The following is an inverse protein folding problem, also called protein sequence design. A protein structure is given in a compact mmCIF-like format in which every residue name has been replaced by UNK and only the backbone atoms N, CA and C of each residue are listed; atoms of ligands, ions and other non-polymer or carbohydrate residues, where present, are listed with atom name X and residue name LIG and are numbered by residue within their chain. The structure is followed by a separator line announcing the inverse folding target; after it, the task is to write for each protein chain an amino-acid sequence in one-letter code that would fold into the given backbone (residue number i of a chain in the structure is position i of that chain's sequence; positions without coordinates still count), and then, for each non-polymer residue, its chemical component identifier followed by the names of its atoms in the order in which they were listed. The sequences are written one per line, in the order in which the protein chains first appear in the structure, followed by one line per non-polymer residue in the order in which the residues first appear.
data_IF_795017638739
#
_entry.id   IF_795017638739
#
_cell.length_a   1.000
_cell.length_b   1.000
_cell.length_c   1.000
_cell.angle_alpha   90.00
_cell.angle_beta   90.00
_cell.angle_gamma   90.00
#
_symmetry.space_group_name_H-M   'P 1'
#
loop_
_entity.id
_entity.type
_entity.pdbx_description
1 polymer ?
#
# COMPACT_ATOMS: atom_id res chain seq x y z
N UNK A 1 54.27 0.49 58.33
CA UNK A 1 52.73 -0.47 58.53
C UNK A 1 51.94 -0.36 57.95
N UNK A 2 51.64 -1.49 56.75
CA UNK A 2 50.48 -1.34 55.65
C UNK A 2 50.58 -1.07 54.36
N UNK A 3 51.01 -1.18 52.59
CA UNK A 3 50.78 -2.71 52.46
C UNK A 3 49.48 -2.04 51.50
N UNK A 4 49.09 -1.70 50.57
CA UNK A 4 49.00 -2.15 49.03
C UNK A 4 49.22 -1.60 47.67
N UNK A 5 49.87 -2.41 47.38
CA UNK A 5 49.74 -3.18 45.58
C UNK A 5 49.17 -2.29 44.32
N UNK A 6 50.09 -2.54 43.81
CA UNK A 6 50.19 -2.34 42.40
C UNK A 6 49.43 -3.08 41.36
N UNK A 7 48.50 -2.77 40.60
CA UNK A 7 48.14 -3.56 38.83
C UNK A 7 48.26 -2.41 38.18
N UNK A 8 49.49 -3.14 37.57
CA UNK A 8 49.35 -2.71 35.99
C UNK A 8 48.49 -3.89 35.03
N UNK A 9 47.16 -3.25 34.56
CA UNK A 9 46.46 -4.16 33.36
C UNK A 9 46.81 -3.68 32.27
N UNK A 10 47.31 -4.77 31.69
CA UNK A 10 47.73 -5.00 29.58
C UNK A 10 46.38 -4.74 29.22
N UNK A 11 46.29 -4.02 28.51
CA UNK A 11 45.09 -3.93 27.58
C UNK A 11 45.99 -4.32 25.98
N UNK A 12 45.94 -5.61 25.77
CA UNK A 12 45.86 -6.07 24.16
C UNK A 12 44.72 -5.77 23.82
N UNK A 13 44.22 -4.90 22.99
CA UNK A 13 42.66 -5.00 22.02
C UNK A 13 43.37 -4.96 20.46
N UNK A 14 42.83 -5.93 20.04
CA UNK A 14 42.62 -6.50 18.58
C UNK A 14 42.48 -5.48 17.55
N UNK A 15 43.54 -5.05 16.78
CA UNK A 15 43.04 -4.18 15.54
C UNK A 15 41.96 -5.11 14.46
N UNK A 16 41.23 -4.91 14.44
CA UNK A 16 40.01 -5.70 13.10
C UNK A 16 40.52 -4.53 12.27
N UNK A 17 40.56 -4.77 11.15
CA UNK A 17 40.72 -4.03 9.81
C UNK A 17 39.42 -4.00 9.32
N UNK A 18 38.93 -2.83 8.74
CA UNK A 18 37.52 -2.49 7.98
C UNK A 18 37.84 -2.94 6.99
N UNK A 19 37.51 -4.79 6.67
CA UNK A 19 37.27 -5.11 5.23
C UNK A 19 35.92 -3.55 4.59
N UNK A 20 36.54 -3.76 3.11
CA UNK A 20 35.59 -3.15 2.27
C UNK A 20 34.06 -3.77 2.36
N UNK A 21 33.16 -3.50 2.11
CA UNK A 21 31.77 -3.83 1.79
C UNK A 21 31.80 -4.18 0.25
N UNK A 22 32.46 -5.26 -0.31
CA UNK A 22 32.03 -5.61 -1.16
C UNK A 22 30.84 -6.07 -1.36
N UNK A 23 29.65 -6.48 -2.51
CA UNK A 23 29.10 -5.51 -3.20
C UNK A 23 28.36 -5.38 -3.77
N UNK A 24 28.04 -4.80 -5.02
CA UNK A 24 26.41 -4.47 -5.43
C UNK A 24 25.62 -5.86 -5.72
N UNK A 25 26.19 -6.70 -6.01
CA UNK A 25 25.42 -8.13 -6.64
C UNK A 25 24.86 -9.06 -4.95
N UNK A 26 25.54 -8.77 -4.08
CA UNK A 26 24.59 -9.01 -2.70
C UNK A 26 23.20 -9.11 -2.41
N UNK A 27 23.44 -7.78 -2.50
CA UNK A 27 21.98 -6.97 -2.46
C UNK A 27 21.26 -6.81 -3.19
N UNK A 28 20.94 -7.06 -4.69
CA UNK A 28 20.67 -7.71 -5.76
C UNK A 28 19.90 -9.15 -5.56
N UNK A 29 20.82 -9.83 -5.51
CA UNK A 29 20.17 -11.46 -4.49
C UNK A 29 19.21 -10.73 -3.88
N UNK A 30 19.52 -10.62 -2.63
CA UNK A 30 18.45 -10.64 -1.51
C UNK A 30 17.18 -10.12 -1.87
N UNK A 31 16.82 -9.26 -2.44
CA UNK A 31 15.89 -8.25 -2.98
C UNK A 31 14.83 -9.17 -4.32
N UNK A 32 15.93 -10.36 -5.27
CA UNK A 32 15.22 -11.01 -6.21
C UNK A 32 14.72 -11.82 -5.55
N UNK A 33 15.67 -12.86 -4.32
CA UNK A 33 15.15 -13.91 -3.34
C UNK A 33 13.76 -13.71 -3.23
N UNK A 34 13.79 -12.31 -2.11
CA UNK A 34 12.18 -12.36 -1.53
C UNK A 34 11.20 -11.81 -2.69
N UNK A 35 11.60 -11.49 -3.79
CA UNK A 35 10.59 -11.45 -5.20
C UNK A 35 10.11 -12.81 -5.01
N UNK A 36 11.04 -13.61 -5.33
CA UNK A 36 10.45 -15.20 -6.17
C UNK A 36 9.53 -16.08 -4.62
N UNK A 37 9.81 -15.40 -3.56
CA UNK A 37 9.23 -16.22 -2.46
C UNK A 37 7.92 -15.59 -2.51
N UNK A 38 8.01 -14.40 -2.44
CA UNK A 38 6.09 -13.67 -2.60
C UNK A 38 5.13 -14.28 -3.59
N UNK A 39 5.91 -15.14 -4.64
CA UNK A 39 4.59 -15.53 -5.27
C UNK A 39 4.27 -17.17 -4.84
N UNK A 40 4.53 -17.38 -3.68
CA UNK A 40 3.82 -19.52 -3.38
C UNK A 40 2.93 -19.25 -1.93
N UNK A 41 1.89 -18.36 -1.91
CA UNK A 41 1.02 -18.56 -1.35
C UNK A 41 -0.83 -19.16 -1.54
N UNK A 42 -0.84 -20.20 -2.15
CA UNK A 42 -2.73 -20.85 -2.40
C UNK A 42 -2.85 -21.53 -1.19
N UNK A 43 -4.05 -20.69 -0.32
CA UNK A 43 -5.11 -21.73 0.33
C UNK A 43 -6.04 -21.36 0.63
N UNK A 44 -6.86 -22.35 -0.46
CA UNK A 44 -8.68 -21.73 -0.76
C UNK A 44 -8.99 -22.88 0.90
N UNK A 45 -10.08 -22.54 1.68
CA UNK A 45 -11.10 -23.44 2.81
C UNK A 45 -12.43 -22.79 2.46
N UNK A 46 -13.33 -23.98 2.17
CA UNK A 46 -14.67 -23.94 1.91
C UNK A 46 -15.83 -24.43 3.44
N UNK A 47 -16.35 -23.65 3.72
CA UNK A 47 -17.46 -24.30 4.75
C UNK A 47 -18.92 -23.56 4.26
N UNK A 48 -19.54 -24.49 3.89
CA UNK A 48 -21.26 -24.35 4.12
C UNK A 48 -21.48 -23.38 3.06
N UNK A 49 -20.90 -23.31 1.76
CA UNK A 49 -21.85 -23.13 0.20
C UNK A 49 -21.49 -21.20 -0.05
N UNK A 50 -20.62 -20.92 1.05
CA UNK A 50 -20.29 -19.38 1.17
C UNK A 50 -19.05 -19.46 0.86
N UNK A 51 -18.37 -19.12 0.16
CA UNK A 51 -16.47 -18.91 -0.21
C UNK A 51 -16.94 -17.42 0.65
N UNK A 52 -16.39 -17.59 2.02
CA UNK A 52 -15.76 -16.20 2.85
C UNK A 52 -13.90 -16.62 2.54
N UNK A 53 -13.55 -15.55 1.74
CA UNK A 53 -12.37 -15.04 1.40
C UNK A 53 -11.74 -14.85 2.75
N UNK A 54 -11.30 -15.58 3.55
CA UNK A 54 -10.02 -15.56 4.58
C UNK A 54 -9.40 -14.77 3.91
N UNK A 55 -9.31 -13.70 3.67
CA UNK A 55 -7.82 -13.15 3.96
C UNK A 55 -7.10 -13.22 5.26
N UNK A 56 -6.98 -14.45 5.68
CA UNK A 56 -6.04 -14.62 6.92
C UNK A 56 -5.02 -13.80 6.41
N UNK A 57 -4.56 -13.22 7.37
CA UNK A 57 -3.22 -12.17 7.74
C UNK A 57 -2.38 -13.18 7.76
N UNK A 58 -1.61 -13.01 6.16
CA UNK A 58 -0.68 -13.34 5.68
C UNK A 58 0.38 -11.46 6.21
N UNK A 59 -0.55 -10.92 6.73
CA UNK A 59 0.65 -9.54 7.27
C UNK A 59 1.64 -9.55 8.02
N UNK A 60 2.25 -9.00 7.11
CA UNK A 60 3.67 -8.75 7.77
C UNK A 60 4.04 -9.18 9.38
N UNK A 61 5.23 -10.02 10.11
CA UNK A 61 5.55 -10.03 11.51
C UNK A 61 5.67 -8.72 12.05
N UNK A 62 6.31 -7.93 11.03
CA UNK A 62 6.60 -6.48 10.85
C UNK A 62 6.09 -5.67 11.79
N UNK A 63 6.26 -4.76 12.40
CA UNK A 63 5.29 -3.62 12.90
C UNK A 63 5.16 -2.65 11.73
N UNK A 64 4.17 -1.94 11.73
CA UNK A 64 3.29 -1.05 10.76
C UNK A 64 4.40 0.33 10.49
N UNK A 65 5.51 0.82 11.57
CA UNK A 65 6.61 1.31 11.83
C UNK A 65 7.62 0.54 10.90
N UNK A 66 7.94 -0.77 11.00
CA UNK A 66 9.09 -1.19 9.91
C UNK A 66 8.24 -1.36 9.15
N UNK A 67 7.65 -1.61 8.65
CA UNK A 67 6.76 -1.85 6.99
C UNK A 67 7.30 0.12 6.35
N UNK A 68 6.61 0.92 7.18
CA UNK A 68 7.00 2.56 6.35
C UNK A 68 8.64 2.44 6.13
N UNK A 69 9.62 2.30 7.41
CA UNK A 69 11.05 2.23 6.80
C UNK A 69 11.39 1.53 5.62
N UNK A 70 10.48 -0.04 5.16
CA UNK A 70 10.90 -0.65 4.15
C UNK A 70 10.30 -0.72 2.83
N UNK A 71 8.95 0.66 3.29
CA UNK A 71 8.82 1.42 1.92
C UNK A 71 9.91 2.17 1.17
N UNK A 72 10.82 2.99 2.24
CA UNK A 72 11.84 4.09 1.72
C UNK A 72 12.92 3.19 1.41
N UNK A 73 13.35 1.93 1.64
CA UNK A 73 14.07 1.36 1.52
C UNK A 73 14.23 0.48 -0.31
N UNK A 74 12.76 -0.01 0.37
CA UNK A 74 12.35 -0.38 -1.22
C UNK A 74 12.50 0.45 -2.64
N UNK A 75 11.96 1.34 -2.35
CA UNK A 75 11.51 2.45 -3.31
C UNK A 75 13.35 3.22 -3.62
N UNK A 76 14.23 3.01 -3.16
CA UNK A 76 15.69 3.30 -3.36
C UNK A 76 16.27 2.44 -3.86
N UNK A 77 16.48 1.15 -3.47
CA UNK A 77 16.83 0.03 -4.20
C UNK A 77 16.04 -0.27 -5.43
N UNK A 78 14.91 -0.23 -5.90
CA UNK A 78 14.28 -0.46 -7.15
C UNK A 78 14.85 0.59 -8.00
N UNK A 79 14.97 2.50 -7.18
CA UNK A 79 15.46 3.25 -8.37
C UNK A 79 17.10 3.04 -8.71
N UNK A 80 17.74 2.66 -7.73
CA UNK A 80 18.90 1.70 -8.38
C UNK A 80 19.09 1.03 -9.76
N UNK A 81 17.68 -0.06 -8.91
CA UNK A 81 17.91 -1.17 -9.61
C UNK A 81 17.37 -0.89 -11.22
N UNK A 82 16.92 -0.06 -11.54
CA UNK A 82 16.03 0.48 -12.91
C UNK A 82 17.42 1.28 -13.29
N UNK A 83 17.96 2.12 -12.78
CA UNK A 83 19.14 3.06 -12.94
C UNK A 83 20.15 1.82 -13.93
N UNK A 84 20.72 0.95 -13.24
CA UNK A 84 21.65 -0.12 -13.66
C UNK A 84 20.88 -1.09 -14.61
N UNK A 85 19.61 -1.01 -15.16
CA UNK A 85 19.24 -1.82 -16.13
C UNK A 85 18.72 -3.20 -15.34
N UNK A 86 18.67 -3.05 -13.66
CA UNK A 86 18.75 -4.77 -13.33
C UNK A 86 17.32 -4.56 -12.93
N UNK A 87 16.62 -4.00 -13.37
CA UNK A 87 14.47 -4.40 -12.95
C UNK A 87 14.34 -3.20 -14.29
N UNK A 88 13.52 -3.83 -14.32
CA UNK A 88 12.20 -3.27 -15.54
C UNK A 88 10.85 -2.28 -14.73
N UNK A 89 10.34 -1.22 -15.16
CA UNK A 89 9.12 -0.82 -14.70
C UNK A 89 8.29 -1.68 -14.12
N UNK A 90 7.75 -2.66 -15.00
CA UNK A 90 7.01 -3.68 -14.42
C UNK A 90 7.29 -4.34 -13.39
N UNK A 91 8.38 -4.95 -13.01
CA UNK A 91 9.19 -4.87 -11.77
C UNK A 91 8.91 -4.00 -10.29
N UNK A 92 8.96 -2.74 -10.61
CA UNK A 92 8.95 -1.49 -9.97
C UNK A 92 7.05 -1.55 -9.60
N UNK A 93 6.68 -1.71 -10.04
CA UNK A 93 4.93 -1.45 -10.31
C UNK A 93 4.14 -2.82 -9.40
N UNK A 94 4.88 -4.18 -10.10
CA UNK A 94 4.55 -5.23 -9.32
C UNK A 94 5.44 -4.87 -7.17
N UNK A 95 5.99 -4.57 -7.71
CA UNK A 95 6.67 -4.66 -6.00
C UNK A 95 5.88 -3.37 -5.12
N UNK A 96 5.98 -2.39 -5.96
CA UNK A 96 5.14 -0.99 -5.44
C UNK A 96 3.84 -1.47 -4.66
N UNK A 97 2.73 -2.11 -5.33
CA UNK A 97 1.46 -3.16 -5.54
C UNK A 97 1.47 -3.99 -4.25
N UNK A 98 2.32 -4.80 -4.75
CA UNK A 98 2.76 -5.94 -3.24
C UNK A 98 3.13 -4.95 -2.09
N UNK A 99 4.41 -4.38 -1.50
CA UNK A 99 4.11 -3.73 -0.85
C UNK A 99 3.05 -3.04 0.02
N UNK A 100 2.05 -2.38 -1.31
CA UNK A 100 0.88 -1.17 -0.86
C UNK A 100 -0.26 -2.28 -0.03
N UNK A 101 -0.34 -3.22 -0.86
CA UNK A 101 -1.67 -4.23 -0.90
C UNK A 101 -0.99 -5.63 0.44
N UNK A 102 -0.07 -5.87 0.34
CA UNK A 102 0.41 -7.30 1.50
C UNK A 102 1.05 -6.57 2.65
N UNK A 103 1.68 -5.87 2.59
CA UNK A 103 2.61 -5.30 3.74
C UNK A 103 1.90 -4.20 4.62
N UNK A 104 1.54 -2.60 4.18
CA UNK A 104 0.80 -2.00 4.53
C UNK A 104 -0.53 -1.85 4.78
N UNK A 105 -1.39 -1.96 3.78
CA UNK A 105 -2.50 -2.17 4.11
C UNK A 105 -3.47 -2.69 5.16
N UNK A 106 -2.72 -4.34 5.19
CA UNK A 106 -3.36 -5.10 6.11
C UNK A 106 -3.47 -4.96 7.52
N UNK A 107 -2.50 -4.04 8.26
CA UNK A 107 -2.29 -3.64 9.43
C UNK A 107 -3.51 -2.64 9.60
N UNK A 108 -3.91 -1.82 8.64
CA UNK A 108 -5.35 -0.93 8.99
C UNK A 108 -6.62 -1.54 8.90
N UNK A 109 -6.63 -3.07 8.58
CA UNK A 109 -7.65 -3.70 9.05
C UNK A 109 -8.46 -3.66 10.52
N UNK A 110 -9.72 -3.43 10.47
CA UNK A 110 -10.41 -3.41 11.51
C UNK A 110 -10.06 -2.25 12.90
N UNK A 111 -9.29 -0.81 11.66
CA UNK A 111 -9.85 0.47 12.50
C UNK A 111 -10.71 0.92 12.55
N UNK A 112 -10.96 1.10 13.48
CA UNK A 112 -12.75 1.67 13.60
C UNK A 112 -12.87 3.14 12.75
N UNK A 113 -13.85 2.72 12.00
CA UNK A 113 -14.08 4.28 11.30
C UNK A 113 -14.18 5.44 11.84
N UNK A 114 -14.18 6.81 11.74
CA UNK A 114 -15.39 8.04 11.96
C UNK A 114 -15.01 9.41 10.61
N UNK A 115 -15.81 9.87 10.59
CA UNK A 115 -16.12 10.82 10.13
C UNK A 115 -14.51 11.87 10.03
N UNK A 116 -14.79 12.36 11.33
CA UNK A 116 -13.76 13.50 11.86
C UNK A 116 -12.71 12.24 12.55
N UNK A 117 -12.67 10.76 11.75
CA UNK A 117 -11.06 9.88 11.71
C UNK A 117 -9.99 10.56 11.07
N UNK A 118 -8.95 10.58 11.60
CA UNK A 118 -7.65 11.32 11.23
C UNK A 118 -6.72 10.85 11.65
N UNK A 119 -6.38 9.28 12.77
CA UNK A 119 -5.18 8.62 13.27
C UNK A 119 -4.52 8.06 11.82
N UNK A 120 -3.29 8.34 12.22
CA UNK A 120 -1.64 7.88 11.98
C UNK A 120 -1.14 6.43 12.09
N UNK A 121 -2.22 5.70 12.91
CA UNK A 121 -1.92 4.53 13.79
C UNK A 121 -2.79 3.56 13.50
N UNK A 122 -2.95 2.31 12.74
CA UNK A 122 -3.65 1.47 12.67
C UNK A 122 -4.03 0.84 13.86
N UNK A 123 -5.45 0.83 13.78
CA UNK A 123 -5.73 -0.09 15.40
C UNK A 123 -5.77 1.05 16.19
N UNK A 124 -5.46 1.78 16.50
CA UNK A 124 -5.51 3.47 17.31
C UNK A 124 -6.29 4.47 17.11
N UNK A 125 -7.54 4.72 17.47
CA UNK A 125 -8.12 5.67 17.49
C UNK A 125 -8.97 5.51 16.08
N UNK A 126 -9.51 6.41 15.27
CA UNK A 126 -10.38 6.53 14.00
C UNK A 126 -10.03 6.79 12.77
N UNK A 127 -10.24 6.64 11.46
CA UNK A 127 -9.79 6.87 10.45
C UNK A 127 -11.17 7.40 8.89
N UNK A 128 -10.72 8.07 8.51
CA UNK A 128 -11.94 8.33 7.83
C UNK A 128 -11.47 7.56 6.46
N UNK A 129 -12.26 7.68 4.97
CA UNK A 129 -11.92 7.47 4.34
C UNK A 129 -10.75 7.87 2.81
N UNK A 130 -11.08 9.33 2.70
CA UNK A 130 -9.94 10.01 2.61
C UNK A 130 -8.46 10.21 3.18
N UNK A 131 -8.72 10.17 4.76
CA UNK A 131 -7.42 9.70 5.26
C UNK A 131 -6.92 8.45 5.35
N UNK A 132 -7.73 7.65 5.00
CA UNK A 132 -7.05 5.68 5.54
C UNK A 132 -6.86 6.23 3.53
N UNK A 133 -6.59 6.53 2.52
CA UNK A 133 -5.87 6.50 1.52
C UNK A 133 -4.69 7.19 1.39
N UNK A 134 -5.28 8.71 1.60
CA UNK A 134 -3.55 9.75 1.68
C UNK A 134 -2.64 8.95 2.50
N UNK A 135 -2.75 8.10 4.13
CA UNK A 135 -2.10 8.05 5.14
C UNK A 135 -1.13 6.90 4.47
N UNK A 136 -1.99 5.81 3.85
CA UNK A 136 -0.99 4.49 3.19
C UNK A 136 -0.46 4.96 1.96
N UNK A 137 -1.01 5.90 1.05
CA UNK A 137 -0.14 6.59 -0.14
C UNK A 137 1.32 7.20 0.62
N UNK A 138 1.06 8.03 1.44
CA UNK A 138 1.94 8.80 2.25
C UNK A 138 3.18 7.88 2.66
N UNK A 139 2.42 7.14 3.56
CA UNK A 139 3.38 5.83 3.84
C UNK A 139 4.16 4.48 2.94
N UNK A 140 3.53 4.73 1.95
CA UNK A 140 4.49 4.05 0.74
C UNK A 140 5.49 4.47 0.46
N UNK A 141 5.61 6.24 0.63
CA UNK A 141 6.65 6.89 0.36
C UNK A 141 6.46 8.19 -0.70
N UNK A 142 5.46 8.16 -1.10
CA UNK A 142 4.52 9.15 -2.41
C UNK A 142 4.89 10.59 -1.69
N UNK A 143 5.49 11.47 -2.22
CA UNK A 143 5.59 12.68 -1.73
C UNK A 143 3.91 13.52 -1.63
N UNK A 144 3.42 13.56 -0.83
CA UNK A 144 1.70 14.24 -0.55
C UNK A 144 1.64 14.67 0.93
N UNK A 145 0.79 15.57 0.87
CA UNK A 145 0.04 16.07 2.17
C UNK A 145 -1.03 15.09 2.40
N UNK A 146 -0.85 14.47 3.22
CA UNK A 146 -2.36 13.90 3.95
C UNK A 146 -3.36 14.46 3.99
N UNK A 147 -3.54 15.45 4.41
CA UNK A 147 -4.51 16.30 4.87
C UNK A 147 -5.32 17.34 3.86
N UNK A 148 -4.30 17.78 3.19
CA UNK A 148 -4.85 18.34 2.28
C UNK A 148 -5.02 17.22 0.52
N UNK A 149 -4.75 15.80 0.66
CA UNK A 149 -6.35 14.98 0.23
C UNK A 149 -6.83 14.68 0.64
N UNK A 150 -6.85 14.44 1.81
CA UNK A 150 -7.65 13.66 2.47
C UNK A 150 -9.21 14.62 2.55
N UNK A 151 -8.92 15.48 2.56
CA UNK A 151 -10.30 16.97 2.77
C UNK A 151 -10.74 17.31 1.10
N UNK A 152 -10.03 16.93 -0.16
CA UNK A 152 -10.60 17.28 -1.27
C UNK A 152 -12.01 16.00 -1.45
N UNK A 153 -12.67 16.28 -2.69
CA UNK A 153 -13.89 15.59 -3.22
C UNK A 153 -13.01 14.32 -4.04
N UNK A 154 -13.66 13.32 -3.79
CA UNK A 154 -13.56 12.06 -4.29
C UNK A 154 -13.08 12.36 -5.70
N UNK A 155 -13.39 13.27 -6.96
CA UNK A 155 -13.00 13.70 -8.08
C UNK A 155 -11.14 14.16 -8.28
N UNK A 156 -11.50 15.28 -7.39
CA UNK A 156 -10.41 15.90 -7.09
C UNK A 156 -8.72 15.41 -6.47
N UNK A 157 -9.23 14.56 -5.63
CA UNK A 157 -8.23 12.98 -5.09
C UNK A 157 -8.06 12.46 -6.09
N UNK A 158 -8.71 11.88 -7.06
CA UNK A 158 -8.13 11.30 -8.14
C UNK A 158 -7.65 12.32 -9.18
N UNK A 159 -7.83 13.13 -9.58
CA UNK A 159 -6.80 13.77 -10.13
C UNK A 159 -5.51 14.46 -9.70
N UNK A 160 -5.16 14.58 -8.15
CA UNK A 160 -4.12 14.46 -7.78
C UNK A 160 -3.51 12.98 -7.79
N UNK A 161 -3.67 12.36 -7.29
CA UNK A 161 -3.38 11.05 -7.59
C UNK A 161 -2.85 10.78 -9.16
N UNK A 162 -3.52 11.01 -10.03
CA UNK A 162 -3.33 10.78 -11.22
C UNK A 162 -1.90 11.58 -11.84
N UNK A 163 -1.28 12.07 -11.48
CA UNK A 163 0.00 12.85 -11.77
C UNK A 163 -0.50 13.29 -13.16
N UNK A 164 -1.44 13.90 -13.78
CA UNK A 164 -1.88 14.26 -15.13
C UNK A 164 -2.08 13.12 -15.77
N UNK A 165 -2.14 11.49 -15.53
CA UNK A 165 -2.81 10.71 -15.94
C UNK A 165 -4.13 10.79 -16.40
N UNK A 166 -4.90 9.90 -17.06
CA UNK A 166 -6.55 9.20 -16.93
C UNK A 166 -7.31 9.59 -16.01
N UNK A 167 -8.21 10.02 -15.50
CA UNK A 167 -9.24 9.54 -14.57
C UNK A 167 -10.20 9.58 -14.93
N UNK A 168 -10.73 7.94 -15.50
CA UNK A 168 -11.98 7.81 -15.62
C UNK A 168 -13.45 7.86 -14.78
N UNK A 169 -14.28 8.33 -15.30
CA UNK A 169 -15.62 8.47 -14.52
C UNK A 169 -16.65 7.47 -15.45
N UNK A 170 -16.93 6.74 -14.57
CA UNK A 170 -18.25 5.92 -15.09
C UNK A 170 -19.36 6.63 -14.16
N UNK A 171 -20.59 6.66 -14.96
CA UNK A 171 -22.07 6.75 -14.35
C UNK A 171 -22.73 5.33 -15.10
N UNK A 172 -23.67 5.24 -14.39
CA UNK A 172 -25.08 4.48 -14.89
C UNK A 172 -26.11 4.90 -13.75
N UNK A 173 -27.36 3.29 -13.73
CA UNK A 173 -28.32 3.87 -13.22
C UNK A 173 -28.20 2.55 -12.18
N UNK A 174 -27.35 1.87 -12.56
CA UNK A 174 -27.47 0.18 -11.50
C UNK A 174 -26.35 -0.14 -11.74
N UNK A 175 -25.74 -0.60 -10.39
CA UNK A 175 -24.66 -1.47 -10.05
C UNK A 175 -24.10 -2.66 -11.07
N UNK A 176 -24.96 -3.13 -11.82
CA UNK A 176 -24.41 -4.34 -12.73
C UNK A 176 -23.76 -3.63 -13.76
N UNK A 177 -24.30 -2.64 -14.37
CA UNK A 177 -23.95 -2.10 -15.27
C UNK A 177 -22.44 -1.02 -14.74
N UNK A 178 -22.16 -0.44 -14.08
CA UNK A 178 -20.93 0.37 -13.61
C UNK A 178 -20.19 -0.84 -13.18
N UNK A 179 -20.31 -2.26 -12.73
CA UNK A 179 -19.44 -3.00 -12.39
C UNK A 179 -18.67 -3.27 -13.81
N UNK A 180 -19.79 -3.74 -14.22
CA UNK A 180 -19.35 -4.34 -15.95
C UNK A 180 -18.14 -3.55 -16.33
N UNK A 181 -18.42 -2.02 -16.50
CA UNK A 181 -17.32 -0.62 -17.25
C UNK A 181 -16.36 -1.02 -16.30
N UNK A 182 -16.39 -0.82 -15.16
CA UNK A 182 -15.35 -0.59 -14.03
C UNK A 182 -14.17 -2.08 -14.41
N UNK A 183 -15.17 -2.99 -14.61
CA UNK A 183 -13.75 -4.44 -14.98
C UNK A 183 -13.44 -4.25 -16.15
N UNK A 184 -14.14 -3.70 -17.41
CA UNK A 184 -13.50 -3.21 -18.38
C UNK A 184 -12.30 -2.38 -19.00
N UNK A 185 -12.20 -1.54 -17.93
CA UNK A 185 -11.37 0.01 -18.08
C UNK A 185 -9.83 -0.54 -16.86
N UNK A 186 -10.53 -1.60 -16.10
CA UNK A 186 -9.31 -1.72 -15.05
C UNK A 186 -8.67 -3.60 -15.07
N UNK A 187 -7.29 -2.88 -15.03
CA UNK A 187 -6.12 -3.93 -15.25
C UNK A 187 -5.84 -4.20 -14.06
N UNK A 188 -4.84 -5.53 -13.84
CA UNK A 188 -4.51 -6.33 -12.61
C UNK A 188 -3.59 -5.43 -11.66
N UNK A 189 -4.16 -5.10 -10.36
CA UNK A 189 -3.16 -4.29 -9.44
C UNK A 189 -4.00 -3.46 -8.91
N UNK A 190 -3.72 -2.53 -8.43
CA UNK A 190 -4.17 -1.08 -7.68
C UNK A 190 -4.60 -0.36 -8.12
N UNK A 191 -5.54 0.63 -8.24
CA UNK A 191 -6.13 1.82 -8.48
C UNK A 191 -6.86 2.55 -7.43
N UNK A 192 -6.91 3.81 -7.63
CA UNK A 192 -8.22 4.75 -6.45
C UNK A 192 -9.04 4.76 -7.09
N UNK A 193 -10.62 4.59 -6.28
CA UNK A 193 -12.16 4.62 -6.98
C UNK A 193 -12.67 6.06 -5.50
N UNK A 194 -12.90 6.77 -6.00
CA UNK A 194 -14.05 7.71 -5.71
C UNK A 194 -15.08 7.53 -6.03
N UNK A 195 -16.37 7.62 -5.23
CA UNK A 195 -17.74 7.54 -5.13
C UNK A 195 -18.25 8.77 -5.12
N UNK A 196 -18.83 9.59 -6.10
CA UNK A 196 -19.27 10.79 -6.22
C UNK A 196 -18.66 12.01 -5.86
N UNK A 197 -19.70 11.92 -4.58
CA UNK A 197 -19.28 13.25 -3.32
C UNK A 197 -19.05 12.65 -2.51
N UNK A 198 -19.14 11.32 -2.08
CA UNK A 198 -19.29 10.98 -0.69
C UNK A 198 -18.20 10.20 0.03
N UNK A 199 -17.43 9.63 -0.82
CA UNK A 199 -16.30 8.12 -0.21
C UNK A 199 -15.20 8.16 -1.14
N UNK A 200 -14.35 7.44 -0.75
CA UNK A 200 -13.45 7.01 -1.52
C UNK A 200 -12.32 5.68 -0.73
N UNK A 201 -12.20 4.95 -2.05
CA UNK A 201 -11.14 4.12 -1.55
C UNK A 201 -9.94 3.16 -2.46
N UNK A 202 -9.62 1.94 -2.24
CA UNK A 202 -8.80 1.57 -3.14
C UNK A 202 -9.68 0.64 -4.32
N UNK A 203 -9.63 0.66 -5.46
CA UNK A 203 -10.23 -0.99 -6.01
C UNK A 203 -8.90 -2.07 -6.59
N UNK A 204 -8.92 -2.86 -5.53
CA UNK A 204 -7.92 -3.73 -6.20
C UNK A 204 -8.35 -5.17 -7.36
N UNK A 205 -8.21 -5.17 -8.51
CA UNK A 205 -8.24 -6.11 -9.37
C UNK A 205 -6.97 -7.08 -9.16
N UNK A 206 -7.28 -8.02 -9.11
CA UNK A 206 -6.42 -9.64 -8.35
C UNK A 206 -7.30 -10.68 -9.29
N UNK A 207 -6.29 -11.41 -9.93
CA UNK A 207 -6.99 -12.81 -10.64
C UNK A 207 -8.76 -12.66 -11.20
N UNK A 208 -9.01 -11.78 -11.61
CA UNK A 208 -9.80 -11.40 -12.26
C UNK A 208 -10.74 -10.57 -11.24
N UNK A 209 -10.91 -10.63 -10.43
CA UNK A 209 -11.80 -10.47 -9.32
C UNK A 209 -11.93 -9.10 -8.61
N UNK A 210 -12.42 -8.50 -8.81
CA UNK A 210 -12.91 -6.54 -7.84
C UNK A 210 -12.74 -6.84 -6.98
N UNK A 211 -11.98 -6.07 -5.81
CA UNK A 211 -12.19 -5.84 -4.38
C UNK A 211 -12.23 -4.38 -3.99
N UNK A 212 -12.94 -4.23 -3.05
CA UNK A 212 -13.20 -2.58 -2.29
C UNK A 212 -12.19 -2.77 -1.19
N UNK A 213 -11.45 -1.27 -0.91
CA UNK A 213 -10.27 -1.70 0.77
C UNK A 213 -10.92 -0.42 0.58
N UNK A 214 -11.64 -0.01 1.99
CA UNK A 214 -11.80 1.48 1.94
C UNK A 214 -12.39 1.53 3.48
N UNK A 215 -12.10 2.77 4.51
CA UNK A 215 -12.85 2.96 5.59
C UNK A 215 -14.42 2.88 5.38
N UNK A 216 -14.68 1.79 5.95
CA UNK A 216 -16.18 1.26 5.62
C UNK A 216 -17.09 2.45 6.75
N UNK A 217 -18.13 3.10 6.30
CA UNK A 217 -19.10 3.88 7.16
C UNK A 217 -19.72 3.16 8.08
N UNK A 218 -20.33 1.91 7.07
CA UNK A 218 -21.49 1.54 7.47
C UNK A 218 -21.55 0.44 8.59
N UNK A 219 -22.35 0.90 9.30
CA UNK A 219 -22.51 -0.40 10.71
C UNK A 219 -23.37 -1.47 10.39
N UNK A 220 -23.11 -2.34 11.03
CA UNK A 220 -22.31 -2.74 12.32
C UNK A 220 -20.55 -3.15 11.94
N UNK A 221 -20.59 -2.87 10.89
CA UNK A 221 -18.71 -2.68 10.82
C UNK A 221 -18.14 -1.74 10.04
N UNK A 222 -17.97 -0.83 11.10
CA UNK A 222 -17.96 0.60 10.65
C UNK A 222 -16.38 0.56 10.83
N UNK A 223 -15.85 -0.05 9.64
CA UNK A 223 -14.09 -0.45 10.24
C UNK A 223 -13.05 0.01 8.52
N UNK A 224 -11.98 -0.49 8.63
CA UNK A 224 -11.41 -0.27 7.93
C UNK A 224 -11.11 -1.95 7.17
N UNK A 225 -11.80 -2.34 5.96
CA UNK A 225 -11.74 -3.60 5.19
C UNK A 225 -11.85 -3.98 4.35
N UNK A 226 -11.53 -5.07 3.46
CA UNK A 226 -11.46 -5.15 1.95
C UNK A 226 -12.75 -6.24 1.94
N UNK A 227 -13.74 -6.15 0.82
CA UNK A 227 -14.66 -6.71 0.41
C UNK A 227 -14.36 -6.82 -1.01
N UNK A 228 -15.13 -7.99 -1.89
CA UNK A 228 -15.78 -8.08 -3.07
C UNK A 228 -16.78 -6.95 -3.27
N UNK A 229 -16.27 -6.28 -4.45
CA UNK A 229 -17.18 -4.84 -4.86
C UNK A 229 -18.63 -5.11 -5.17
N UNK A 230 -19.08 -5.76 -5.86
CA UNK A 230 -20.12 -7.03 -5.95
C UNK A 230 -21.45 -7.11 -4.82
N UNK A 231 -20.35 -7.30 -3.58
CA UNK A 231 -21.11 -7.81 -2.37
C UNK A 231 -21.39 -6.43 -1.39
N UNK A 232 -20.28 -5.34 -1.56
CA UNK A 232 -20.04 -3.93 -1.53
C UNK A 232 -21.59 -3.15 -1.22
N UNK A 233 -22.00 -2.83 0.07
CA UNK A 233 -22.94 -1.96 0.01
C UNK A 233 -23.12 -0.34 0.29
N UNK A 234 -21.77 -0.33 0.13
CA UNK A 234 -21.05 1.41 0.03
C UNK A 234 -21.21 1.54 -1.73
N UNK A 235 -20.54 0.28 -2.26
CA UNK A 235 -21.19 0.47 -3.69
C UNK A 235 -22.28 1.07 -4.29
N UNK A 236 -22.91 -0.02 -3.98
CA UNK A 236 -24.38 -0.02 -4.45
C UNK A 236 -25.44 0.92 -4.34
N UNK A 237 -24.79 2.39 -3.47
CA UNK A 237 -25.65 3.37 -2.48
C UNK A 237 -24.86 4.31 -3.92
N UNK A 238 -24.17 4.12 -4.95
CA UNK A 238 -23.32 5.68 -5.85
C UNK A 238 -23.71 5.35 -7.27
N UNK A 239 -23.93 6.31 -8.33
CA UNK A 239 -24.41 5.82 -9.68
C UNK A 239 -22.67 6.43 -10.36
N UNK A 240 -22.30 7.54 -9.72
CA UNK A 240 -20.66 7.95 -10.46
C UNK A 240 -19.60 7.48 -9.92
N UNK A 241 -18.25 7.16 -10.70
CA UNK A 241 -17.50 6.52 -9.76
C UNK A 241 -16.02 7.51 -10.34
N UNK A 242 -15.35 7.63 -9.82
CA UNK A 242 -14.00 8.17 -10.59
C UNK A 242 -12.42 7.15 -10.06
N UNK A 243 -12.11 6.91 -11.29
CA UNK A 243 -11.10 5.53 -11.40
C UNK A 243 -9.99 6.58 -11.87
N UNK A 244 -8.75 6.07 -11.30
CA UNK A 244 -7.46 6.00 -11.62
C UNK A 244 -6.35 5.24 -11.09
N UNK A 245 -5.66 4.87 -11.97
CA UNK A 245 -4.96 3.63 -11.71
C UNK A 245 -3.26 4.18 -10.47
N UNK A 246 -3.21 3.09 -9.79
CA UNK A 246 -2.16 3.66 -8.91
C UNK A 246 -0.67 3.02 -9.39
N UNK A 247 -0.78 1.11 -9.32
CA UNK A 247 -0.03 0.75 -9.41
C UNK A 247 0.42 0.65 -11.57
N UNK A 248 -0.18 0.85 -11.77
CA UNK A 248 -0.25 1.17 -13.70
C UNK A 248 0.06 2.19 -13.91
N UNK A 249 -0.14 3.10 -12.78
CA UNK A 249 0.28 4.51 -13.40
C UNK A 249 2.19 5.24 -13.56
N UNK A 250 2.36 5.35 -14.66
CA UNK A 250 3.88 5.73 -14.99
C UNK A 250 4.36 6.93 -14.51
N UNK A 251 3.03 7.46 -14.62
CA UNK A 251 4.01 9.14 -13.85
C UNK A 251 4.36 9.21 -12.54
N UNK A 252 2.61 8.47 -11.94
CA UNK A 252 2.68 8.60 -10.39
C UNK A 252 3.75 7.36 -10.06
N UNK A 253 4.36 6.30 -10.77
CA UNK A 253 5.45 5.64 -10.02
C UNK A 253 6.80 6.07 -10.43
N UNK A 254 6.90 6.70 -11.42
CA UNK A 254 8.12 7.48 -11.48
C UNK A 254 8.39 9.02 -10.58
N UNK A 255 7.07 9.48 -9.98
CA UNK A 255 7.32 10.68 -8.86
C UNK A 255 7.33 9.97 -7.52
N UNK A 256 6.85 8.63 -7.40
CA UNK A 256 7.20 7.99 -6.74
C UNK A 256 8.58 7.38 -6.55
N UNK A 257 9.85 6.84 -7.47
CA UNK A 257 10.98 6.60 -7.20
C UNK A 257 11.69 7.74 -7.41
N UNK A 258 11.15 8.73 -7.88
CA UNK A 258 12.49 10.08 -7.83
C UNK A 258 12.00 11.28 -6.81
N UNK A 259 11.41 10.50 -5.62
CA UNK A 259 10.54 11.29 -4.40
C UNK A 259 10.34 12.63 -5.10
N UNK A 260 9.30 12.72 -6.07
CA UNK A 260 8.79 13.95 -6.62
C UNK A 260 7.51 14.15 -5.67
N UNK A 261 7.37 15.35 -5.52
CA UNK A 261 5.71 16.34 -4.54
C UNK A 261 4.48 15.44 -6.38
N UNK A 262 3.59 14.56 -5.80
CA UNK A 262 2.36 14.68 -6.70
C UNK A 262 1.24 15.67 -6.01
N UNK A 263 0.71 17.19 -7.21
CA UNK A 263 0.38 18.20 -6.91
C UNK A 263 -1.45 17.91 -6.72
#
# INVERSE_FOLDING_TARGET
MLRAVNFFSLLVGICYPLEPISSSATITTAVFSEFENLNSVEDTTTVDGNVLYNYENSGSLLSYDTEKVASKTLRTELNLALSLNQATLEDVKAAFSNHLVNRLIPHWYGTEWSFSGHTAVPKIGKIACGYFVSTTLRDMGLRLNRYKLAQKSPIDEAKMISCGAVVNTITANDATTILEEINKITQEGISFIGFDEGHVGFLLKKEGELFLIHSNYLYPNAEVCIEPIEKSNVFKKFNTFHIVDISNNDLLIKRWLTNGEIL
#
